data_IF_748741420144
#
_entry.id   IF_748741420144
#
_cell.length_a   1.000
_cell.length_b   1.000
_cell.length_c   1.000
_cell.angle_alpha   90.00
_cell.angle_beta   90.00
_cell.angle_gamma   90.00
#
_symmetry.space_group_name_H-M   'P 1'
#
loop_
_entity.id
_entity.type
_entity.pdbx_description
1 polymer ?
#
# COMPACT_ATOMS: atom_id res chain seq x y z
N UNK A 1 2.96 4.63 18.22
CA UNK A 1 4.15 4.09 17.16
C UNK A 1 3.37 3.33 16.36
N UNK A 2 3.54 3.31 15.03
CA UNK A 2 2.73 2.79 13.90
C UNK A 2 3.66 1.43 13.31
N UNK A 3 3.75 0.53 12.94
CA UNK A 3 5.29 -0.67 12.95
C UNK A 3 4.58 -0.87 11.39
N UNK A 4 5.19 -0.71 10.63
CA UNK A 4 4.66 -1.16 9.07
C UNK A 4 5.71 -2.40 8.60
N UNK A 5 5.20 -3.41 8.05
CA UNK A 5 6.16 -4.54 7.80
C UNK A 5 5.85 -4.89 6.47
N UNK A 6 7.00 -5.10 5.52
CA UNK A 6 7.05 -5.37 4.39
C UNK A 6 7.22 -6.71 4.29
N UNK A 7 6.90 -8.24 3.66
CA UNK A 7 7.09 -9.40 3.76
C UNK A 7 7.30 -9.04 2.31
N UNK A 8 8.93 -9.66 1.76
CA UNK A 8 8.90 -10.01 -0.03
C UNK A 8 8.93 -11.80 0.06
N UNK A 9 8.42 -12.18 -1.14
CA UNK A 9 8.73 -13.76 -0.65
C UNK A 9 9.04 -13.90 -2.21
N UNK A 10 10.38 -14.43 -2.35
CA UNK A 10 10.76 -14.79 -3.70
C UNK A 10 10.52 -16.03 -4.14
N UNK A 11 9.71 -17.22 -4.99
CA UNK A 11 9.37 -17.70 -4.80
C UNK A 11 10.34 -18.55 -6.24
N UNK A 12 11.18 -19.64 -6.45
CA UNK A 12 11.99 -20.26 -6.75
C UNK A 12 11.50 -20.39 -8.97
N UNK A 13 9.98 -19.87 -9.20
CA UNK A 13 9.94 -20.06 -10.62
C UNK A 13 9.97 -18.09 -10.52
N UNK A 14 10.83 -17.40 -10.13
CA UNK A 14 11.37 -15.77 -10.60
C UNK A 14 9.59 -14.96 -9.80
N UNK A 15 8.66 -15.52 -9.64
CA UNK A 15 7.38 -14.82 -9.22
C UNK A 15 7.62 -14.04 -7.83
N UNK A 16 7.41 -12.82 -7.29
CA UNK A 16 7.69 -12.04 -6.08
C UNK A 16 6.24 -11.79 -5.57
N UNK A 17 6.10 -12.27 -4.34
CA UNK A 17 4.69 -11.54 -3.27
C UNK A 17 4.87 -11.21 -2.19
N UNK A 18 4.22 -9.98 -2.40
CA UNK A 18 4.67 -8.88 -1.76
C UNK A 18 3.53 -8.45 -0.46
N UNK A 19 3.67 -8.63 0.78
CA UNK A 19 2.54 -8.73 2.16
C UNK A 19 2.70 -7.46 2.83
N UNK A 20 2.13 -6.64 2.73
CA UNK A 20 2.12 -5.15 3.56
C UNK A 20 1.17 -5.23 4.73
N UNK A 21 1.56 -4.93 5.73
CA UNK A 21 0.77 -4.80 7.02
C UNK A 21 1.01 -3.93 7.97
N UNK A 22 0.05 -3.32 8.69
CA UNK A 22 0.45 -1.75 9.29
C UNK A 22 0.68 -1.00 8.73
N UNK A 23 0.25 -0.74 7.47
CA UNK A 23 0.45 0.51 6.45
C UNK A 23 -1.79 0.50 6.37
N UNK A 24 -1.77 1.76 6.66
CA UNK A 24 -3.49 2.23 7.07
C UNK A 24 -3.71 3.13 5.83
N UNK A 25 -4.84 2.27 4.59
CA UNK A 25 -5.35 3.52 3.19
C UNK A 25 -4.52 3.34 2.27
N UNK A 26 -4.56 4.45 1.35
CA UNK A 26 -3.99 3.75 0.47
C UNK A 26 -1.92 4.18 0.06
N UNK A 27 -1.33 5.13 1.10
CA UNK A 27 0.10 4.76 1.27
C UNK A 27 0.57 3.46 1.00
N UNK A 28 -0.06 1.99 0.91
CA UNK A 28 0.55 0.84 0.79
C UNK A 28 0.66 0.63 -0.63
N UNK A 29 0.18 1.40 -1.68
CA UNK A 29 -0.28 1.54 -3.02
C UNK A 29 1.09 2.48 -3.61
N UNK A 30 1.24 3.37 -3.01
CA UNK A 30 2.28 4.28 -3.19
C UNK A 30 3.60 3.32 -3.14
N UNK A 31 3.83 3.30 -1.63
CA UNK A 31 5.18 2.10 -1.03
C UNK A 31 5.32 0.98 -2.23
N UNK A 32 4.21 0.10 -2.73
CA UNK A 32 4.52 -0.86 -3.36
C UNK A 32 4.80 -0.39 -5.19
N UNK A 33 4.05 0.43 -5.55
CA UNK A 33 4.42 1.16 -6.83
C UNK A 33 6.00 1.44 -7.23
N UNK A 34 6.82 1.89 -6.60
CA UNK A 34 7.98 1.85 -6.66
C UNK A 34 9.22 0.37 -6.42
N UNK A 35 7.95 -0.59 -6.28
CA UNK A 35 8.87 -1.47 -6.03
C UNK A 35 8.27 -2.95 -7.16
N UNK A 36 7.60 -2.49 -7.76
CA UNK A 36 6.68 -3.17 -8.46
C UNK A 36 7.42 -2.68 -9.94
N UNK A 37 7.91 -1.41 -9.85
CA UNK A 37 8.53 -1.11 -10.81
C UNK A 37 9.80 -1.83 -11.17
N UNK A 38 10.53 -1.93 -9.92
CA UNK A 38 11.82 -2.68 -9.84
C UNK A 38 11.63 -4.07 -9.99
N UNK A 39 10.80 -4.76 -9.85
CA UNK A 39 10.74 -6.15 -10.09
C UNK A 39 10.00 -6.19 -11.73
N UNK A 40 10.01 -5.65 -12.27
CA UNK A 40 9.36 -5.36 -13.63
C UNK A 40 7.67 -5.07 -13.86
N UNK A 41 7.07 -4.39 -13.29
CA UNK A 41 6.08 -4.12 -13.29
C UNK A 41 4.85 -4.95 -13.85
N UNK A 42 5.11 -5.88 -13.53
CA UNK A 42 3.63 -7.24 -13.98
C UNK A 42 3.23 -7.64 -12.74
N UNK A 43 1.90 -7.59 -12.18
CA UNK A 43 1.28 -7.62 -11.17
C UNK A 43 0.40 -8.50 -11.58
N UNK A 44 0.45 -9.50 -11.41
CA UNK A 44 -0.22 -11.25 -11.54
C UNK A 44 -1.66 -11.13 -10.63
N UNK A 45 -1.52 -10.90 -9.27
CA UNK A 45 -2.70 -10.54 -8.53
C UNK A 45 -2.28 -9.70 -7.63
N UNK A 46 -3.43 -9.22 -7.24
CA UNK A 46 -3.56 -8.15 -5.96
C UNK A 46 -4.98 -8.48 -5.06
N UNK A 47 -4.85 -8.47 -3.94
CA UNK A 47 -5.55 -8.35 -2.25
C UNK A 47 -5.68 -6.83 -1.87
N UNK A 48 -6.64 -6.16 -2.03
CA UNK A 48 -6.47 -5.62 -0.50
C UNK A 48 -7.13 -6.04 0.46
N UNK A 49 -6.56 -5.55 1.71
CA UNK A 49 -6.60 -5.68 3.29
C UNK A 49 -7.55 -4.87 3.90
N UNK A 50 -8.41 -4.97 4.85
CA UNK A 50 -8.90 -4.15 5.37
C UNK A 50 -8.23 -2.58 5.79
N UNK A 51 -7.16 -3.05 6.14
CA UNK A 51 -6.33 -1.85 6.99
C UNK A 51 -5.98 -0.62 5.11
N UNK A 52 -6.24 -1.34 4.16
CA UNK A 52 -5.80 -0.84 2.82
C UNK A 52 -7.45 0.20 2.82
N UNK A 53 -8.80 -0.34 3.31
CA UNK A 53 -9.64 0.23 3.22
C UNK A 53 -9.83 1.42 4.40
N UNK A 54 -8.76 1.63 5.68
CA UNK A 54 -8.93 2.23 6.38
C UNK A 54 -8.33 3.40 5.89
N UNK A 55 -9.41 4.24 5.41
CA UNK A 55 -8.96 5.68 4.83
C UNK A 55 -8.54 6.63 6.15
N UNK A 56 -7.28 6.77 6.41
CA UNK A 56 -6.99 7.40 7.21
C UNK A 56 -7.65 9.22 6.91
N UNK A 57 -8.19 9.62 7.72
CA UNK A 57 -9.82 10.53 7.80
C UNK A 57 -8.72 11.93 7.98
N UNK A 58 -7.62 12.30 6.90
CA UNK A 58 -7.19 13.46 6.93
C UNK A 58 -7.86 14.23 5.79
N UNK A 59 -9.65 14.51 6.21
CA UNK A 59 -10.10 15.40 5.49
C UNK A 59 -11.06 16.30 6.81
N UNK A 60 -10.15 17.11 7.05
CA UNK A 60 -10.49 18.48 7.84
C UNK A 60 -9.12 19.52 7.48
N UNK A 61 -8.67 19.41 6.54
CA UNK A 61 -8.24 20.80 6.21
C UNK A 61 -8.54 21.52 4.32
N UNK A 62 -9.96 21.76 5.12
CA UNK A 62 -11.00 21.95 4.09
C UNK A 62 -11.80 23.46 4.80
N UNK A 63 -10.34 24.43 4.76
CA UNK A 63 -11.12 25.84 4.97
C UNK A 63 -12.63 26.32 4.16
N UNK A 64 -13.59 26.30 4.77
CA UNK A 64 -14.70 26.64 4.71
C UNK A 64 -15.02 27.71 5.16
N UNK A 65 -14.63 28.87 4.76
CA UNK A 65 -15.04 30.19 5.27
C UNK A 65 -16.22 30.43 4.12
N UNK A 66 -17.30 30.22 5.08
CA UNK A 66 -18.82 31.00 4.26
C UNK A 66 -18.89 32.41 4.97
N UNK A 67 -18.72 33.32 3.74
CA UNK A 67 -18.67 34.49 3.85
C UNK A 67 -20.76 34.65 4.14
#
# INVERSE_FOLDING_TARGET
MEFQEVDVFVEKDGSVRIEVRGVKGMSCLDLTQDLEAVLGGQIEAREMTLEAHEIATDIVSGSIGIV
#
